data_IF_822409002901
#
_entry.id   IF_822409002901
#
_cell.length_a   1.000
_cell.length_b   1.000
_cell.length_c   1.000
_cell.angle_alpha   90.00
_cell.angle_beta   90.00
_cell.angle_gamma   90.00
#
_symmetry.space_group_name_H-M   'P 1'
#
loop_
_entity.id
_entity.type
_entity.pdbx_description
1 polymer ?
#
# COMPACT_ATOMS: atom_id res chain seq x y z
N UNK A 1 6.12 -15.43 -24.90
CA UNK A 1 4.74 -15.67 -23.62
C UNK A 1 5.72 -15.66 -22.70
N UNK A 2 5.50 -15.09 -21.39
CA UNK A 2 5.83 -14.84 -20.32
C UNK A 2 5.35 -16.57 -19.63
N UNK A 3 6.25 -16.92 -18.74
CA UNK A 3 7.90 -16.78 -18.35
C UNK A 3 8.73 -16.61 -19.50
N UNK A 4 9.90 -15.99 -19.30
CA UNK A 4 10.93 -16.12 -20.79
C UNK A 4 12.06 -15.91 -19.57
N UNK A 5 13.14 -17.04 -20.00
CA UNK A 5 14.13 -17.46 -19.70
C UNK A 5 15.00 -16.87 -20.47
N UNK A 6 15.90 -15.95 -19.65
CA UNK A 6 16.79 -15.51 -19.94
C UNK A 6 18.70 -16.30 -20.78
N UNK A 7 18.76 -17.04 -19.54
CA UNK A 7 19.94 -18.08 -19.32
C UNK A 7 20.48 -18.27 -17.79
N UNK A 8 21.58 -18.94 -17.83
CA UNK A 8 22.38 -18.86 -16.28
C UNK A 8 22.60 -17.57 -15.75
N UNK A 9 22.89 -17.37 -14.85
CA UNK A 9 23.50 -16.41 -13.63
C UNK A 9 24.62 -16.93 -13.80
N UNK A 10 26.13 -16.41 -14.50
CA UNK A 10 27.72 -16.70 -13.96
C UNK A 10 27.70 -16.46 -12.47
N UNK A 11 27.27 -15.88 -12.01
CA UNK A 11 27.29 -15.74 -10.42
C UNK A 11 27.03 -17.11 -9.71
N UNK A 12 25.94 -17.50 -9.57
CA UNK A 12 25.15 -17.82 -8.73
C UNK A 12 24.98 -19.99 -9.62
N UNK A 13 24.52 -19.65 -10.84
CA UNK A 13 24.44 -20.48 -11.73
C UNK A 13 23.18 -20.93 -12.13
N UNK A 14 22.43 -19.94 -10.82
CA UNK A 14 20.96 -20.08 -10.95
C UNK A 14 20.29 -19.25 -12.73
N UNK A 15 19.07 -20.07 -13.05
CA UNK A 15 18.25 -19.56 -14.19
C UNK A 15 17.56 -18.59 -14.05
N UNK A 16 18.25 -16.99 -14.86
CA UNK A 16 17.32 -15.64 -14.91
C UNK A 16 16.08 -15.99 -15.75
N UNK A 17 14.80 -15.52 -14.69
CA UNK A 17 13.52 -15.91 -15.87
C UNK A 17 12.75 -14.20 -15.85
N UNK A 18 12.44 -13.74 -16.45
CA UNK A 18 11.31 -12.72 -16.72
C UNK A 18 10.15 -12.90 -16.58
N UNK A 19 9.42 -12.48 -15.51
CA UNK A 19 7.53 -12.39 -15.15
C UNK A 19 6.86 -11.19 -15.14
N UNK A 20 5.49 -11.23 -15.78
CA UNK A 20 4.74 -10.19 -15.41
C UNK A 20 3.80 -10.07 -14.36
N UNK A 21 3.93 -9.85 -12.86
CA UNK A 21 3.22 -10.28 -11.94
C UNK A 21 2.46 -8.90 -11.44
N UNK A 22 1.79 -9.08 -10.37
CA UNK A 22 0.50 -8.43 -9.39
C UNK A 22 1.18 -6.95 -9.64
N UNK A 23 2.85 -6.81 -9.13
CA UNK A 23 3.42 -5.56 -9.09
C UNK A 23 3.84 -4.81 -10.31
N UNK A 24 3.57 -5.90 -11.18
CA UNK A 24 4.57 -5.22 -12.79
C UNK A 24 5.51 -6.53 -12.95
N UNK A 25 6.16 -6.09 -14.18
CA UNK A 25 7.08 -6.98 -14.61
C UNK A 25 7.95 -6.82 -13.62
N UNK A 26 9.29 -8.57 -13.67
CA UNK A 26 10.20 -8.60 -12.68
C UNK A 26 11.03 -9.44 -13.11
N UNK A 27 12.31 -9.85 -12.72
CA UNK A 27 13.21 -10.42 -13.05
C UNK A 27 13.57 -11.81 -11.53
N UNK A 28 13.55 -12.76 -11.72
CA UNK A 28 14.11 -14.05 -10.67
C UNK A 28 15.28 -14.76 -11.21
N UNK A 29 15.97 -14.86 -10.05
CA UNK A 29 17.10 -15.87 -10.24
C UNK A 29 17.52 -16.63 -8.76
N UNK A 30 17.34 -17.79 -8.83
CA UNK A 30 16.55 -18.44 -7.68
C UNK A 30 15.68 -18.10 -6.54
N UNK A 31 16.14 -17.86 -5.52
CA UNK A 31 15.07 -16.97 -4.66
C UNK A 31 15.54 -15.40 -4.62
N UNK A 32 16.46 -14.84 -5.59
CA UNK A 32 16.32 -13.59 -5.93
C UNK A 32 15.33 -13.20 -7.07
N UNK A 33 14.83 -12.18 -6.42
CA UNK A 33 13.66 -11.17 -7.30
C UNK A 33 13.74 -9.81 -7.33
N UNK A 34 13.72 -8.68 -8.01
CA UNK A 34 13.98 -7.51 -8.69
C UNK A 34 13.27 -7.43 -10.01
N UNK A 35 12.45 -5.70 -9.55
CA UNK A 35 11.54 -5.21 -10.15
C UNK A 35 11.92 -4.61 -11.72
N UNK A 36 11.34 -5.32 -12.80
CA UNK A 36 11.99 -4.28 -13.64
C UNK A 36 11.48 -2.22 -14.07
N UNK A 37 12.34 -1.44 -14.48
CA UNK A 37 11.97 -0.41 -14.39
C UNK A 37 10.41 -0.30 -15.39
N UNK A 38 9.78 0.62 -15.16
CA UNK A 38 8.76 1.22 -16.85
C UNK A 38 9.14 0.98 -17.90
N UNK A 39 10.00 1.11 -18.20
CA UNK A 39 10.46 1.47 -19.42
C UNK A 39 10.96 0.70 -20.05
N UNK A 40 11.58 -1.09 -19.25
CA UNK A 40 12.10 -1.92 -20.19
C UNK A 40 11.07 -3.28 -19.79
N UNK A 41 10.08 -3.38 -21.15
CA UNK A 41 9.54 -4.73 -20.85
C UNK A 41 9.87 -5.74 -20.37
N UNK A 42 9.36 -6.76 -20.10
CA UNK A 42 9.51 -8.28 -19.63
C UNK A 42 9.90 -9.15 -20.82
N UNK A 43 9.48 -9.01 -22.55
CA UNK A 43 9.63 -9.38 -23.40
C UNK A 43 11.03 -8.54 -23.97
N UNK A 44 11.52 -7.68 -23.82
CA UNK A 44 12.87 -6.84 -24.20
C UNK A 44 14.37 -7.01 -23.18
N UNK A 45 13.60 -7.70 -22.27
CA UNK A 45 14.75 -7.31 -21.49
C UNK A 45 16.00 -8.38 -21.78
N UNK A 46 17.51 -8.04 -21.47
CA UNK A 46 18.12 -8.78 -21.55
C UNK A 46 18.67 -9.36 -20.48
N UNK A 47 19.61 -10.71 -20.58
CA UNK A 47 20.54 -11.26 -19.78
C UNK A 47 21.33 -9.74 -18.52
N UNK A 48 21.96 -9.47 -19.11
CA UNK A 48 22.97 -8.52 -18.84
C UNK A 48 22.44 -7.26 -18.01
N UNK A 49 20.97 -6.86 -18.17
CA UNK A 49 20.32 -5.84 -17.73
C UNK A 49 19.78 -6.27 -16.55
N UNK A 50 19.10 -8.01 -17.07
CA UNK A 50 18.63 -8.56 -15.85
C UNK A 50 19.86 -8.61 -14.21
N UNK A 51 21.08 -9.46 -14.59
CA UNK A 51 22.27 -9.45 -13.61
C UNK A 51 22.74 -8.12 -13.32
N UNK A 52 22.37 -6.80 -13.65
CA UNK A 52 22.17 -5.18 -13.42
C UNK A 52 21.51 -5.02 -12.26
N UNK A 53 20.50 -5.37 -12.28
CA UNK A 53 18.91 -5.20 -11.48
C UNK A 53 19.02 -6.11 -10.04
N UNK A 54 19.97 -7.62 -10.89
CA UNK A 54 20.05 -8.34 -9.39
C UNK A 54 21.04 -8.15 -8.14
N UNK A 55 22.48 -7.59 -9.11
CA UNK A 55 23.19 -7.07 -8.60
C UNK A 55 23.08 -5.57 -7.70
N UNK A 56 21.64 -5.02 -7.83
CA UNK A 56 21.78 -3.89 -6.65
C UNK A 56 20.72 -4.52 -5.66
N UNK A 57 21.71 -3.41 -4.25
CA UNK A 57 20.87 -4.18 -3.33
C UNK A 57 19.42 -4.38 -3.39
N UNK A 58 18.48 -5.25 -2.79
CA UNK A 58 16.89 -5.15 -2.50
C UNK A 58 16.49 -3.68 -1.68
N UNK A 59 15.75 -2.66 -2.40
CA UNK A 59 15.58 -1.53 -2.05
C UNK A 59 14.02 -1.49 -1.51
N UNK A 60 14.34 -1.71 -0.33
CA UNK A 60 13.18 -2.06 0.88
C UNK A 60 12.05 -0.86 0.22
N UNK A 61 10.61 -1.86 0.25
CA UNK A 61 9.78 -0.90 -0.08
C UNK A 61 9.40 0.67 0.27
N UNK A 62 9.57 1.54 -0.70
CA UNK A 62 9.56 2.92 -0.10
C UNK A 62 8.52 3.16 0.57
N UNK A 63 8.05 2.97 1.86
CA UNK A 63 6.77 2.68 2.64
C UNK A 63 6.83 2.88 3.66
N UNK A 64 7.20 1.32 4.40
CA UNK A 64 7.07 1.12 5.93
C UNK A 64 8.99 0.61 6.27
N UNK A 65 8.67 2.11 7.13
CA UNK A 65 9.67 1.98 7.88
C UNK A 65 11.49 2.40 7.47
N UNK A 66 11.36 3.27 6.40
CA UNK A 66 12.70 4.54 6.29
C UNK A 66 12.71 5.13 7.26
N UNK A 67 13.29 5.04 8.59
CA UNK A 67 13.76 5.93 9.42
C UNK A 67 13.36 7.47 8.44
N UNK A 68 12.55 8.18 8.64
CA UNK A 68 12.15 9.44 8.42
C UNK A 68 12.87 10.33 9.50
N UNK A 69 13.77 11.55 8.80
CA UNK A 69 14.27 12.16 9.08
C UNK A 69 13.13 13.40 10.13
N UNK A 70 13.49 13.16 10.89
CA UNK A 70 12.51 14.13 11.78
C UNK A 70 12.63 15.75 11.32
N UNK A 71 11.14 16.39 11.15
CA UNK A 71 11.40 17.61 10.70
C UNK A 71 11.85 18.64 11.76
N UNK A 72 11.41 18.48 12.98
CA UNK A 72 11.65 18.91 14.55
C UNK A 72 11.62 17.99 15.23
N UNK A 73 12.97 17.97 16.77
CA UNK A 73 12.78 17.23 18.09
C UNK A 73 12.77 18.02 18.87
N UNK A 74 12.14 17.62 19.38
CA UNK A 74 12.01 18.45 20.75
C UNK A 74 12.54 17.51 21.92
N UNK A 75 12.33 18.18 23.30
CA UNK A 75 13.04 17.83 24.37
C UNK A 75 12.00 16.22 25.20
N UNK A 76 12.61 15.87 26.33
CA UNK A 76 12.22 14.48 26.39
C UNK A 76 10.22 14.28 27.52
N UNK A 77 9.44 14.01 26.66
CA UNK A 77 8.38 13.82 26.98
C UNK A 77 8.29 13.18 29.04
N UNK A 78 7.67 14.55 29.42
CA UNK A 78 7.51 13.63 30.95
C UNK A 78 7.25 13.02 31.41
N UNK A 79 6.26 11.96 30.58
CA UNK A 79 5.35 10.75 30.60
C UNK A 79 6.11 9.95 30.32
N UNK A 80 6.88 9.40 29.09
CA UNK A 80 7.16 8.76 28.58
C UNK A 80 8.46 8.72 28.36
N UNK A 81 9.38 9.52 29.02
CA UNK A 81 11.24 10.24 28.97
C UNK A 81 11.73 9.47 28.10
N UNK A 82 11.08 9.96 26.42
CA UNK A 82 11.45 9.51 25.49
C UNK A 82 11.61 11.39 24.87
N UNK A 83 12.53 11.27 23.79
CA UNK A 83 12.56 12.53 22.71
C UNK A 83 11.27 12.23 21.92
N UNK A 84 10.53 13.58 21.46
CA UNK A 84 9.54 13.69 21.07
C UNK A 84 10.14 13.96 19.65
N UNK A 85 9.65 13.42 18.48
CA UNK A 85 10.06 14.25 17.58
C UNK A 85 8.59 13.96 16.41
N UNK A 86 8.50 15.30 15.30
CA UNK A 86 7.84 15.77 14.54
C UNK A 86 8.26 14.95 13.35
N UNK A 87 7.44 14.08 12.45
CA UNK A 87 8.18 13.98 11.28
C UNK A 87 6.80 13.77 10.32
N UNK A 88 7.08 13.39 8.92
CA UNK A 88 6.16 13.94 7.98
C UNK A 88 5.53 11.81 7.86
N UNK A 89 4.29 12.23 7.74
CA UNK A 89 3.59 10.91 7.75
C UNK A 89 3.10 10.28 6.09
N UNK A 90 3.06 8.99 6.26
CA UNK A 90 1.71 8.52 4.85
C UNK A 90 0.58 9.74 5.10
N UNK A 91 -0.33 10.32 6.15
CA UNK A 91 -1.32 11.44 6.18
C UNK A 91 -0.78 12.50 6.68
N UNK A 92 0.11 13.05 6.67
CA UNK A 92 0.90 13.99 7.08
C UNK A 92 1.51 13.76 8.11
N UNK A 93 1.93 15.35 8.57
CA UNK A 93 3.06 15.54 9.80
C UNK A 93 2.31 15.23 11.31
N UNK A 94 3.09 14.10 12.13
CA UNK A 94 2.93 13.72 13.18
C UNK A 94 3.70 13.66 14.09
N UNK A 95 3.49 13.86 15.35
CA UNK A 95 4.64 13.88 16.48
C UNK A 95 4.28 12.40 17.18
N UNK A 96 5.64 11.76 17.61
CA UNK A 96 5.92 10.38 17.87
C UNK A 96 6.66 11.05 19.71
N UNK A 97 6.31 9.83 20.46
CA UNK A 97 7.17 9.42 21.45
C UNK A 97 8.09 8.63 21.78
N UNK A 98 7.84 7.76 20.65
CA UNK A 98 8.17 6.72 20.41
C UNK A 98 7.06 5.23 20.61
N UNK A 99 6.48 5.61 21.46
CA UNK A 99 5.54 4.92 22.30
C UNK A 99 3.90 5.14 21.66
N UNK A 100 3.35 6.47 21.72
CA UNK A 100 2.59 7.04 20.82
C UNK A 100 2.33 8.08 19.90
N UNK A 101 2.15 8.01 19.15
CA UNK A 101 1.86 8.57 17.99
C UNK A 101 0.46 9.60 17.36
N UNK A 102 0.93 10.77 17.82
CA UNK A 102 -0.02 11.68 17.36
C UNK A 102 -0.25 12.61 16.11
N UNK A 103 -1.49 12.61 15.17
CA UNK A 103 -1.16 13.26 13.92
C UNK A 103 -1.53 15.04 14.07
N UNK A 104 -1.19 15.29 13.37
CA UNK A 104 -1.18 17.05 13.54
C UNK A 104 -2.01 17.89 12.47
N UNK A 105 -3.05 18.43 13.64
CA UNK A 105 -4.15 19.00 12.81
C UNK A 105 -4.34 19.61 11.26
N UNK A 106 -4.43 19.58 10.54
CA UNK A 106 -4.08 20.35 8.77
C UNK A 106 -4.58 21.57 8.94
N UNK A 107 -3.76 22.52 8.78
CA UNK A 107 -3.58 24.12 9.04
C UNK A 107 -2.84 24.50 9.81
N UNK A 108 -2.01 23.18 10.86
CA UNK A 108 -1.59 24.06 12.02
C UNK A 108 0.15 24.27 11.17
N UNK A 109 0.68 25.05 11.06
CA UNK A 109 2.19 25.30 10.83
C UNK A 109 3.11 24.01 11.59
N UNK A 110 3.88 23.22 10.59
CA UNK A 110 4.34 21.91 11.00
C UNK A 110 6.10 22.96 11.77
N UNK A 111 6.62 23.89 11.51
CA UNK A 111 7.65 24.69 11.98
C UNK A 111 7.62 25.30 13.32
N UNK A 112 5.99 25.99 13.57
CA UNK A 112 5.95 26.80 14.85
C UNK A 112 5.00 26.21 15.68
N UNK A 113 4.89 24.85 14.93
CA UNK A 113 4.68 23.42 16.82
C UNK A 113 5.59 23.73 17.96
N UNK A 114 4.85 24.61 19.28
CA UNK A 114 5.44 24.42 20.46
C UNK A 114 5.69 23.09 20.99
N UNK A 115 6.54 22.95 22.02
CA UNK A 115 6.48 21.66 22.44
C UNK A 115 5.33 21.30 23.55
N UNK A 116 4.63 22.56 24.04
CA UNK A 116 3.49 22.28 24.87
C UNK A 116 2.41 21.70 23.99
N UNK A 117 2.49 21.84 22.76
CA UNK A 117 0.85 21.91 22.15
C UNK A 117 1.33 20.40 21.23
N UNK A 118 3.12 19.41 21.00
CA UNK A 118 3.03 18.23 20.72
C UNK A 118 2.82 17.56 22.06
N UNK A 119 2.92 17.75 23.38
CA UNK A 119 2.65 17.11 24.25
C UNK A 119 1.07 16.91 24.27
N UNK A 120 0.14 18.33 24.34
CA UNK A 120 -1.02 18.38 24.61
C UNK A 120 -1.67 17.20 23.37
N UNK A 121 -1.14 17.01 21.93
CA UNK A 121 -1.84 16.43 21.36
C UNK A 121 -1.61 14.84 21.97
N UNK A 122 -0.48 14.38 21.95
CA UNK A 122 0.46 13.26 22.20
C UNK A 122 -0.49 12.61 23.36
N UNK A 123 -1.10 13.42 24.34
CA UNK A 123 -1.95 13.28 25.69
C UNK A 123 -2.92 12.83 25.47
N UNK A 124 -3.76 13.78 24.51
CA UNK A 124 -5.22 13.75 23.62
C UNK A 124 -4.90 11.85 23.22
N UNK A 125 -4.25 11.89 22.60
CA UNK A 125 -4.07 10.60 22.17
C UNK A 125 -3.60 9.28 22.73
N UNK A 126 -3.04 9.09 23.97
CA UNK A 126 -2.95 8.36 24.83
C UNK A 126 -4.26 7.89 25.39
N UNK A 127 -5.03 9.20 25.66
CA UNK A 127 -6.38 9.07 26.54
C UNK A 127 -7.44 9.01 25.49
N UNK A 128 -7.30 8.88 23.86
CA UNK A 128 -8.58 8.97 23.24
C UNK A 128 -8.22 6.83 22.50
N UNK A 129 -7.27 6.61 22.84
CA UNK A 129 -6.94 4.72 22.45
C UNK A 129 -7.04 4.31 20.94
N UNK A 130 -6.49 5.40 20.52
CA UNK A 130 -6.15 4.24 18.64
C UNK A 130 -7.48 5.05 17.87
N UNK A 131 -8.27 5.89 18.14
CA UNK A 131 -9.60 5.90 17.82
C UNK A 131 -9.78 5.29 16.13
N UNK A 132 -10.10 4.19 15.93
CA UNK A 132 -9.90 3.43 14.43
C UNK A 132 -11.56 4.43 14.40
N UNK A 133 -11.27 4.96 13.20
CA UNK A 133 -12.47 5.82 12.22
C UNK A 133 -12.98 4.72 11.23
N UNK A 134 -14.42 4.73 12.30
CA UNK A 134 -15.06 4.25 11.74
C UNK A 134 -15.04 4.22 10.29
N UNK A 135 -15.55 3.60 9.76
CA UNK A 135 -15.40 3.33 7.78
C UNK A 135 -16.89 3.13 7.48
N UNK A 136 -17.35 4.32 7.77
CA UNK A 136 -18.57 4.60 6.91
C UNK A 136 -18.64 4.31 5.80
N UNK A 137 -18.64 3.12 5.58
CA UNK A 137 -18.92 2.66 4.21
C UNK A 137 -20.62 2.56 3.76
N UNK A 138 -21.21 3.92 3.24
CA UNK A 138 -22.29 3.85 2.93
C UNK A 138 -22.31 2.74 1.77
N UNK A 139 -23.26 1.65 1.69
CA UNK A 139 -22.99 0.41 1.18
C UNK A 139 -24.22 1.35 -0.07
N UNK A 140 -23.74 1.54 -1.48
CA UNK A 140 -23.90 2.10 -2.60
C UNK A 140 -25.37 0.87 -2.86
N UNK A 141 -26.51 0.86 -2.20
CA UNK A 141 -27.72 0.04 -3.22
C UNK A 141 -27.45 0.16 -4.49
N UNK A 142 -27.02 -1.31 -5.11
CA UNK A 142 -26.97 -1.91 -6.42
C UNK A 142 -28.58 -2.16 -6.79
N UNK A 143 -28.56 -1.21 -7.49
CA UNK A 143 -29.87 -1.19 -8.41
C UNK A 143 -29.79 -2.49 -9.19
N UNK A 144 -30.22 -3.28 -9.17
CA UNK A 144 -30.46 -4.59 -9.98
C UNK A 144 -31.03 -4.00 -11.38
N UNK A 145 -30.94 -4.35 -12.25
CA UNK A 145 -31.49 -4.03 -13.88
C UNK A 145 -32.77 -4.57 -14.08
N UNK A 146 -33.99 -3.76 -13.98
CA UNK A 146 -35.08 -4.36 -14.78
C UNK A 146 -34.71 -4.61 -16.01
N UNK A 147 -34.48 -5.39 -16.59
CA UNK A 147 -34.52 -6.05 -18.23
C UNK A 147 -35.84 -5.57 -18.44
N UNK A 148 -36.83 -5.06 -19.86
CA UNK A 148 -37.31 -4.59 -19.93
C UNK A 148 -37.89 -5.70 -21.69
N UNK A 149 -38.63 -6.30 -20.93
CA UNK A 149 -38.61 -7.87 -22.69
C UNK A 149 -40.59 -7.44 -22.44
N UNK A 150 -40.56 -6.60 -23.48
CA UNK A 150 -42.04 -6.41 -24.02
C UNK A 150 -42.71 -7.68 -24.55
N UNK A 151 -43.73 -7.88 -24.24
CA UNK A 151 -44.54 -8.96 -25.47
C UNK A 151 -44.42 -9.86 -25.36
N UNK A 152 -45.69 -10.62 -25.11
CA UNK A 152 -46.89 -12.09 -25.48
C UNK A 152 -48.02 -12.21 -25.12
N UNK A 153 -48.74 -11.87 -25.61
CA UNK A 153 -50.29 -12.14 -24.99
C UNK A 153 -50.70 -13.47 -26.25
N UNK A 154 -51.23 -14.83 -25.36
CA UNK A 154 -51.95 -15.65 -25.98
C UNK A 154 -52.38 -16.39 -24.79
N UNK A 155 -53.85 -16.51 -24.11
CA UNK A 155 -54.47 -17.36 -23.96
C UNK A 155 -54.53 -18.62 -23.50
N UNK A 156 -55.20 -18.96 -22.54
CA UNK A 156 -56.28 -19.91 -21.99
C UNK A 156 -56.24 -21.17 -23.15
N UNK A 157 -55.46 -22.28 -22.32
CA UNK A 157 -56.99 -23.80 -22.62
C UNK A 157 -56.61 -25.12 -21.66
N UNK A 158 -57.44 -25.02 -21.06
CA UNK A 158 -57.55 -26.08 -20.02
C UNK A 158 -57.77 -27.17 -20.76
N UNK A 159 -57.12 -28.53 -20.47
CA UNK A 159 -57.48 -29.85 -20.70
C UNK A 159 -56.73 -30.66 -20.21
N UNK A 160 -57.64 -31.26 -18.91
CA UNK A 160 -57.69 -32.42 -18.03
C UNK A 160 -58.16 -33.55 -18.77
N UNK A 161 -56.81 -34.57 -18.76
CA UNK A 161 -57.44 -36.28 -19.00
C UNK A 161 -56.42 -36.86 -17.70
N UNK A 162 -57.35 -37.85 -16.64
CA UNK A 162 -57.35 -38.59 -16.37
C UNK A 162 -58.15 -39.74 -15.53
N UNK A 163 -59.14 -40.23 -16.48
CA UNK A 163 -59.88 -41.51 -14.95
C UNK A 163 -60.93 -40.97 -13.85
#
# INVERSE_FOLDING_TARGET
SLPRELGPDPKSGDTVTAYNGRFGPYVKCGDETRSLPSDISPLDVTLQQALELLAQPKKARRGFGQTREPIKVFDESPVTKQKVQLLDGRYGPYVTDGETNASVPKGTAVDQLSFEDALNLLAARATQGGTKKKGAKKPTAKKATKKATTKKKATTKKSSTKK
#
